data_IF_895462072247
#
_entry.id   IF_895462072247
#
_cell.length_a   1.000
_cell.length_b   1.000
_cell.length_c   1.000
_cell.angle_alpha   90.00
_cell.angle_beta   90.00
_cell.angle_gamma   90.00
#
_symmetry.space_group_name_H-M   'P 1'
#
loop_
_entity.id
_entity.type
_entity.pdbx_description
1 polymer ?
#
# COMPACT_ATOMS: atom_id res chain seq x y z
N UNK A 1 26.58 8.29 88.40
CA UNK A 1 28.69 7.83 88.60
C UNK A 1 28.92 6.82 87.27
N UNK A 2 29.31 7.02 86.99
CA UNK A 2 30.95 6.61 85.98
C UNK A 2 31.78 5.50 86.86
N UNK A 3 31.64 4.52 86.18
CA UNK A 3 32.90 3.53 86.48
C UNK A 3 32.98 3.10 85.25
N UNK A 4 34.50 3.94 84.69
CA UNK A 4 35.11 3.06 83.70
C UNK A 4 36.42 2.34 84.16
N UNK A 5 36.73 0.85 83.28
CA UNK A 5 38.14 0.54 83.24
C UNK A 5 37.92 -1.50 83.92
N UNK A 6 38.50 -2.15 82.59
CA UNK A 6 38.80 -3.36 82.24
C UNK A 6 38.37 -3.98 81.11
N UNK A 7 39.75 -3.20 80.26
CA UNK A 7 41.17 -4.35 79.86
C UNK A 7 40.50 -5.17 79.48
N UNK A 8 40.89 -5.24 77.32
CA UNK A 8 41.04 -6.19 76.66
C UNK A 8 41.37 -7.15 76.99
N UNK A 9 40.93 -8.09 76.30
CA UNK A 9 41.11 -9.65 76.52
C UNK A 9 40.60 -10.78 75.95
N UNK A 10 39.48 -10.74 75.17
CA UNK A 10 39.12 -11.60 74.41
C UNK A 10 39.90 -13.18 73.58
N UNK A 11 39.84 -13.92 74.24
CA UNK A 11 40.58 -15.18 73.51
C UNK A 11 40.21 -15.26 72.08
N UNK A 12 41.53 -15.27 71.07
CA UNK A 12 40.80 -15.70 69.43
C UNK A 12 40.90 -17.13 69.63
N UNK A 13 39.76 -17.95 69.56
CA UNK A 13 39.94 -18.78 70.29
C UNK A 13 40.24 -19.65 68.28
N UNK A 14 41.48 -20.06 68.16
CA UNK A 14 41.84 -20.83 67.27
C UNK A 14 41.04 -21.87 66.69
N UNK A 15 41.35 -21.93 64.85
CA UNK A 15 40.99 -22.82 64.19
C UNK A 15 40.70 -24.12 64.03
N UNK A 16 39.87 -24.94 64.43
CA UNK A 16 40.02 -26.52 65.04
C UNK A 16 39.79 -27.31 63.24
N UNK A 17 41.11 -27.67 63.17
CA UNK A 17 40.56 -28.24 62.14
C UNK A 17 40.64 -29.78 62.81
N UNK A 18 39.12 -30.36 61.45
CA UNK A 18 38.76 -32.00 61.68
C UNK A 18 37.81 -32.37 62.84
N UNK A 19 36.57 -31.76 62.43
CA UNK A 19 35.52 -32.50 62.58
C UNK A 19 35.03 -32.91 61.28
N UNK A 20 34.66 -34.32 61.00
CA UNK A 20 34.06 -34.52 59.36
C UNK A 20 32.36 -34.38 59.84
N UNK A 21 31.98 -33.52 58.94
CA UNK A 21 30.55 -33.27 58.98
C UNK A 21 30.45 -33.25 57.59
N UNK A 22 30.29 -35.07 57.26
CA UNK A 22 29.54 -35.48 55.73
C UNK A 22 28.46 -35.31 55.80
N UNK A 23 28.39 -33.75 55.19
CA UNK A 23 26.50 -33.62 55.07
C UNK A 23 26.40 -32.43 54.21
N UNK A 24 26.72 -32.55 52.94
CA UNK A 24 26.91 -32.09 51.76
C UNK A 24 27.62 -30.49 51.77
N UNK A 25 28.32 -30.16 51.71
CA UNK A 25 28.59 -29.08 50.58
C UNK A 25 27.92 -28.31 49.87
N UNK A 26 27.42 -27.19 50.60
CA UNK A 26 26.50 -26.00 49.32
C UNK A 26 27.25 -26.11 48.19
N UNK A 27 26.35 -26.63 47.21
CA UNK A 27 27.01 -26.71 45.43
C UNK A 27 27.62 -25.32 45.25
N UNK A 28 27.01 -24.40 45.71
CA UNK A 28 27.49 -23.07 45.39
C UNK A 28 29.27 -22.52 45.73
N UNK A 29 28.85 -22.96 47.50
CA UNK A 29 30.52 -22.83 48.32
C UNK A 29 31.29 -24.43 47.32
N UNK A 30 30.92 -25.19 47.07
CA UNK A 30 31.73 -26.01 46.53
C UNK A 30 32.32 -25.78 44.86
N UNK A 31 31.38 -24.87 44.04
CA UNK A 31 31.55 -24.66 42.57
C UNK A 31 32.22 -23.00 43.37
N UNK A 32 32.46 -22.61 44.25
CA UNK A 32 33.30 -21.36 44.37
C UNK A 32 34.27 -21.45 44.64
N UNK A 33 34.28 -22.52 45.82
CA UNK A 33 35.57 -22.67 46.06
C UNK A 33 36.99 -23.46 44.80
N UNK A 34 36.06 -24.29 44.30
CA UNK A 34 37.04 -24.98 42.86
C UNK A 34 37.27 -23.75 42.02
N UNK A 35 36.39 -22.69 41.84
CA UNK A 35 37.01 -21.45 41.17
C UNK A 35 37.92 -20.58 41.42
N UNK A 36 37.89 -20.60 42.50
CA UNK A 36 39.37 -20.08 43.54
C UNK A 36 40.43 -20.40 43.78
N UNK A 37 40.53 -22.01 44.02
CA UNK A 37 41.80 -23.00 44.07
C UNK A 37 42.10 -23.44 42.56
N UNK A 38 41.34 -23.15 41.67
CA UNK A 38 41.66 -23.51 40.48
C UNK A 38 41.27 -22.56 39.07
N UNK A 39 41.68 -21.63 39.10
CA UNK A 39 40.99 -20.73 38.21
C UNK A 39 41.19 -20.45 37.14
N UNK A 40 42.48 -20.90 36.47
CA UNK A 40 42.99 -21.57 34.86
C UNK A 40 41.62 -22.89 34.49
N UNK A 41 41.21 -23.76 35.34
CA UNK A 41 40.64 -24.58 34.99
C UNK A 41 39.12 -24.46 35.09
N UNK A 42 38.30 -23.95 35.57
CA UNK A 42 37.01 -22.77 35.58
C UNK A 42 36.92 -22.22 34.70
N UNK A 43 38.05 -21.24 34.26
CA UNK A 43 38.19 -20.36 33.48
C UNK A 43 37.66 -21.39 31.87
N UNK A 44 38.35 -22.50 31.72
CA UNK A 44 38.46 -23.80 30.87
C UNK A 44 37.35 -23.63 30.24
N UNK A 45 36.75 -24.09 31.79
CA UNK A 45 35.37 -25.34 31.22
C UNK A 45 34.13 -24.18 31.22
N UNK A 46 34.28 -23.37 31.98
CA UNK A 46 33.20 -21.83 31.70
C UNK A 46 33.59 -21.77 29.90
N UNK A 47 34.39 -21.43 29.37
CA UNK A 47 34.92 -21.18 28.22
C UNK A 47 34.49 -21.72 26.57
N UNK A 48 34.68 -23.32 27.60
CA UNK A 48 33.84 -24.47 26.72
C UNK A 48 32.25 -24.82 26.67
N UNK A 49 32.00 -24.79 27.93
CA UNK A 49 30.04 -24.71 27.98
C UNK A 49 29.87 -23.06 27.18
N UNK A 50 30.76 -22.10 26.88
CA UNK A 50 30.33 -21.02 25.87
C UNK A 50 30.10 -21.15 24.88
N UNK A 51 30.94 -22.00 24.40
CA UNK A 51 31.44 -22.14 22.68
C UNK A 51 30.69 -23.71 22.36
N UNK A 52 30.16 -24.69 23.32
CA UNK A 52 28.87 -25.52 23.20
C UNK A 52 27.77 -24.82 23.04
N UNK A 53 27.53 -23.79 24.12
CA UNK A 53 26.23 -23.41 23.80
C UNK A 53 25.82 -22.55 22.38
N UNK A 54 26.81 -21.61 22.50
CA UNK A 54 27.20 -20.98 21.03
C UNK A 54 27.09 -21.49 19.99
N UNK A 55 27.66 -22.89 19.58
CA UNK A 55 27.23 -23.53 18.57
C UNK A 55 25.77 -23.53 17.75
N UNK A 56 25.17 -24.08 19.00
CA UNK A 56 23.51 -23.76 18.73
C UNK A 56 23.38 -22.46 18.27
N UNK A 57 23.86 -21.11 17.98
CA UNK A 57 23.61 -19.97 17.32
C UNK A 57 23.71 -20.24 15.53
N UNK A 58 24.13 -20.99 15.39
CA UNK A 58 23.96 -21.14 13.59
C UNK A 58 22.94 -21.99 13.16
N UNK A 59 21.62 -22.65 14.13
CA UNK A 59 20.82 -23.04 13.79
C UNK A 59 19.48 -22.39 14.27
N UNK A 60 19.57 -21.02 14.86
CA UNK A 60 18.66 -20.23 15.13
C UNK A 60 18.07 -19.91 13.65
N UNK A 61 17.11 -20.72 12.95
CA UNK A 61 16.02 -20.11 11.79
C UNK A 61 14.82 -18.89 12.28
N UNK A 62 15.15 -17.54 11.96
CA UNK A 62 14.29 -16.67 12.76
C UNK A 62 13.01 -16.94 11.63
N UNK A 63 12.21 -17.33 11.64
CA UNK A 63 10.77 -17.89 10.83
C UNK A 63 10.44 -15.94 10.86
N UNK A 64 10.70 -15.31 9.54
CA UNK A 64 9.86 -14.10 9.26
C UNK A 64 8.90 -13.77 8.31
N UNK A 65 8.53 -15.18 8.38
CA UNK A 65 6.72 -15.17 7.43
C UNK A 65 6.04 -14.58 8.75
N UNK A 66 4.66 -13.65 7.76
CA UNK A 66 3.60 -13.14 8.69
C UNK A 66 3.44 -14.38 10.08
N UNK A 67 2.89 -15.51 9.38
CA UNK A 67 2.60 -17.12 9.82
C UNK A 67 3.45 -17.02 11.49
N UNK A 68 4.28 -16.78 11.33
CA UNK A 68 5.75 -17.17 12.24
C UNK A 68 5.32 -16.22 13.40
N UNK A 69 4.31 -15.15 13.65
CA UNK A 69 3.81 -14.41 14.58
C UNK A 69 2.56 -14.76 15.15
N UNK A 70 1.97 -15.51 14.57
CA UNK A 70 0.32 -16.33 14.71
C UNK A 70 0.38 -17.05 15.72
N UNK A 71 0.07 -16.85 17.04
CA UNK A 71 -0.38 -18.62 17.87
C UNK A 71 -1.56 -20.11 17.22
N UNK A 72 -0.75 -20.48 17.49
CA UNK A 72 -2.11 -22.16 17.14
C UNK A 72 -3.05 -21.93 17.79
N UNK A 73 -4.29 -20.96 16.68
CA UNK A 73 -5.08 -21.48 17.46
C UNK A 73 -6.74 -21.64 16.16
N UNK A 74 -8.05 -21.84 16.84
CA UNK A 74 -8.78 -22.14 15.54
C UNK A 74 -9.36 -20.73 15.02
N UNK A 75 -8.92 -19.79 15.58
CA UNK A 75 -9.74 -18.36 14.87
C UNK A 75 -8.02 -18.00 13.83
N UNK A 76 -6.82 -18.38 13.71
CA UNK A 76 -5.91 -18.44 12.96
C UNK A 76 -6.37 -19.16 12.13
N UNK A 77 -6.52 -20.58 12.54
CA UNK A 77 -6.80 -21.40 11.37
C UNK A 77 -7.81 -21.67 10.10
N UNK A 78 -8.91 -20.85 10.99
CA UNK A 78 -10.04 -20.34 10.27
C UNK A 78 -9.50 -19.43 9.03
N UNK A 79 -8.94 -18.30 9.51
CA UNK A 79 -8.31 -17.17 8.72
C UNK A 79 -7.54 -17.51 7.80
N UNK A 80 -6.38 -18.63 7.81
CA UNK A 80 -5.57 -19.71 6.89
C UNK A 80 -6.19 -20.11 5.84
N UNK A 81 -7.91 -20.91 6.51
CA UNK A 81 -8.31 -21.43 5.60
C UNK A 81 -9.17 -20.63 4.60
N UNK A 82 -9.71 -19.50 5.27
CA UNK A 82 -10.19 -18.49 3.80
C UNK A 82 -9.21 -17.95 3.41
N UNK A 83 -8.26 -17.21 3.99
CA UNK A 83 -7.13 -16.93 2.71
C UNK A 83 -6.76 -17.78 1.58
N UNK A 84 -6.27 -19.57 1.96
CA UNK A 84 -6.04 -19.86 0.80
C UNK A 84 -7.00 -20.52 0.29
N UNK A 85 -8.71 -20.21 0.10
CA UNK A 85 -9.80 -20.83 -0.54
C UNK A 85 -10.16 -19.47 -1.54
N UNK A 86 -9.99 -18.05 -0.55
CA UNK A 86 -10.78 -16.85 -1.20
C UNK A 86 -9.80 -15.57 -1.73
N UNK A 87 -8.46 -15.58 -1.29
CA UNK A 87 -7.52 -14.72 -1.09
C UNK A 87 -6.75 -15.16 -2.76
N UNK A 88 -7.36 -13.72 -4.04
CA UNK A 88 -6.46 -14.19 -4.89
C UNK A 88 -5.20 -12.96 -3.80
N UNK A 89 -3.58 -13.24 -4.02
CA UNK A 89 -2.60 -12.77 -3.47
C UNK A 89 -2.44 -11.28 -4.19
N UNK A 90 -3.12 -10.17 -3.98
CA UNK A 90 -3.19 -9.18 -4.01
C UNK A 90 -2.96 -7.98 -3.30
N UNK A 91 -1.37 -7.81 -3.87
CA UNK A 91 -0.81 -6.41 -2.66
C UNK A 91 -1.08 -5.68 -3.18
N UNK A 92 -1.19 -4.65 -2.32
CA UNK A 92 -1.55 -3.05 -2.26
C UNK A 92 -0.31 -2.02 -1.86
N UNK A 93 0.01 -1.75 -3.16
CA UNK A 93 1.31 -1.17 -3.07
C UNK A 93 0.24 0.89 -2.62
N UNK A 94 0.69 1.45 -1.81
CA UNK A 94 0.02 2.45 -1.44
C UNK A 94 0.97 3.94 -1.38
N UNK A 95 1.13 5.02 -1.73
CA UNK A 95 1.79 6.51 -1.96
C UNK A 95 0.77 6.95 -0.63
N UNK A 96 1.06 7.24 0.51
CA UNK A 96 0.59 8.77 1.24
C UNK A 96 0.87 10.03 0.90
N UNK A 97 0.69 10.60 0.20
CA UNK A 97 1.15 11.88 0.30
C UNK A 97 0.58 13.29 1.04
N UNK A 98 1.24 13.72 1.94
CA UNK A 98 0.47 14.86 2.73
C UNK A 98 0.34 16.51 1.81
N UNK A 99 -0.64 16.97 2.17
CA UNK A 99 -1.13 17.93 1.90
C UNK A 99 -1.82 18.97 2.44
N UNK A 100 -1.29 20.24 2.35
CA UNK A 100 -2.13 21.63 3.30
C UNK A 100 -3.50 21.51 2.60
N UNK A 101 -4.34 22.19 4.03
CA UNK A 101 -5.63 22.95 3.28
C UNK A 101 -5.82 24.00 1.92
N UNK A 102 -6.29 24.01 1.10
CA UNK A 102 -6.57 24.38 -0.31
C UNK A 102 -5.62 23.62 -1.23
N UNK A 103 -4.99 22.94 -0.81
CA UNK A 103 -3.46 22.99 -2.07
C UNK A 103 -4.01 21.68 -3.08
N UNK A 104 -5.36 21.75 -2.97
CA UNK A 104 -5.75 21.03 -4.48
C UNK A 104 -6.65 21.34 -5.38
N UNK A 105 -6.42 22.81 -4.89
CA UNK A 105 -6.63 24.28 -5.76
C UNK A 105 -5.69 24.56 -6.62
N UNK A 106 -4.07 24.40 -6.29
CA UNK A 106 -2.98 24.47 -7.07
C UNK A 106 -2.46 23.46 -8.03
N UNK A 107 -2.25 24.05 -9.11
CA UNK A 107 -2.08 23.35 -10.30
C UNK A 107 -0.59 22.22 -9.92
N UNK A 108 0.29 22.37 -9.43
CA UNK A 108 1.32 21.98 -8.98
C UNK A 108 0.97 21.00 -7.81
N UNK A 109 -0.06 20.73 -6.86
CA UNK A 109 -0.20 19.22 -6.30
C UNK A 109 -0.95 18.27 -7.35
N UNK A 110 -0.99 19.06 -8.38
CA UNK A 110 -1.74 17.30 -9.63
C UNK A 110 -0.60 17.01 -10.00
N UNK A 111 0.27 17.77 -10.94
CA UNK A 111 1.30 18.01 -11.15
C UNK A 111 2.38 16.91 -10.23
N UNK A 112 2.46 17.46 -9.01
CA UNK A 112 3.28 15.92 -8.16
C UNK A 112 2.42 15.12 -8.01
N UNK A 113 0.97 14.42 -7.85
CA UNK A 113 0.16 13.39 -7.87
C UNK A 113 0.35 12.57 -9.32
N UNK A 114 0.41 13.80 -10.15
CA UNK A 114 0.19 12.80 -11.52
C UNK A 114 1.65 12.08 -12.20
N UNK A 115 2.52 12.47 -11.50
CA UNK A 115 3.81 12.86 -11.23
C UNK A 115 4.47 11.35 -10.38
N UNK A 116 4.13 11.39 -9.35
CA UNK A 116 4.11 10.11 -8.27
C UNK A 116 3.43 8.90 -9.20
N UNK A 117 2.27 8.75 -9.42
CA UNK A 117 1.37 7.76 -10.13
C UNK A 117 2.12 7.55 -11.31
N UNK A 118 2.83 8.41 -12.16
CA UNK A 118 3.60 8.08 -13.47
C UNK A 118 4.42 7.11 -13.00
N UNK A 119 5.78 7.72 -12.01
CA UNK A 119 6.44 6.93 -11.62
C UNK A 119 6.31 5.59 -10.70
N UNK A 120 5.16 5.29 -10.00
CA UNK A 120 4.82 3.93 -10.00
C UNK A 120 4.16 2.87 -11.46
N UNK A 121 3.34 3.31 -12.24
CA UNK A 121 3.86 2.92 -13.62
C UNK A 121 4.79 2.28 -14.20
N UNK A 122 5.77 3.27 -14.21
CA UNK A 122 6.56 2.74 -15.48
C UNK A 122 7.91 1.95 -14.20
N UNK A 123 7.82 1.59 -12.92
CA UNK A 123 8.85 1.08 -12.31
C UNK A 123 9.14 -0.20 -12.54
N UNK A 124 10.32 -0.76 -12.97
CA UNK A 124 10.55 -2.11 -13.53
C UNK A 124 10.24 -2.90 -11.94
N UNK A 125 10.05 -2.56 -11.41
CA UNK A 125 10.37 -4.03 -9.80
C UNK A 125 8.56 -3.95 -10.03
N UNK A 126 7.66 -3.22 -10.07
CA UNK A 126 6.37 -3.30 -10.07
C UNK A 126 5.68 -3.90 -11.49
N UNK A 127 6.49 -3.72 -12.54
CA UNK A 127 5.78 -4.20 -13.88
C UNK A 127 5.13 -5.52 -13.89
N UNK A 128 6.22 -6.40 -13.56
CA UNK A 128 5.66 -8.21 -13.45
C UNK A 128 3.94 -7.94 -12.24
N UNK A 129 3.88 -7.27 -11.63
CA UNK A 129 2.77 -7.35 -10.37
C UNK A 129 1.74 -6.46 -10.84
N UNK A 130 1.64 -5.69 -11.52
CA UNK A 130 0.61 -4.82 -12.51
C UNK A 130 -0.41 -5.87 -12.46
N UNK A 131 -1.58 -5.44 -11.76
CA UNK A 131 -3.07 -6.36 -11.80
C UNK A 131 -4.17 -4.96 -12.03
N UNK A 132 -4.63 -5.68 -13.18
CA UNK A 132 -5.31 -4.69 -14.14
C UNK A 132 -6.81 -4.45 -13.11
N UNK A 133 -7.24 -4.53 -12.17
CA UNK A 133 -7.88 -3.90 -11.43
C UNK A 133 -9.50 -2.86 -11.61
N UNK A 134 -8.67 -1.99 -12.28
CA UNK A 134 -9.35 -0.49 -12.32
C UNK A 134 -9.56 -0.57 -14.03
N UNK A 135 -10.41 -0.94 -14.57
CA UNK A 135 -10.64 -0.60 -15.94
C UNK A 135 -9.50 -1.03 -17.20
N UNK A 136 -8.79 -1.68 -17.04
CA UNK A 136 -7.78 -2.13 -17.71
C UNK A 136 -6.47 -1.80 -16.92
N UNK A 137 -6.35 -0.34 -15.62
CA UNK A 137 -5.17 -0.22 -15.41
C UNK A 137 -5.07 -0.83 -13.71
N UNK A 138 -3.86 -0.69 -13.93
CA UNK A 138 -2.87 -1.27 -12.45
C UNK A 138 -2.63 -0.09 -11.26
N UNK A 139 -3.09 0.65 -11.68
CA UNK A 139 -3.17 2.05 -10.78
C UNK A 139 -3.92 2.95 -10.54
N UNK A 140 -4.41 3.29 -9.61
CA UNK A 140 -5.86 4.17 -9.36
C UNK A 140 -4.86 5.31 -8.07
N UNK A 141 -4.96 6.51 -8.86
CA UNK A 141 -4.78 7.79 -8.30
C UNK A 141 -5.73 9.00 -8.70
N UNK A 142 -5.20 10.19 -7.74
CA UNK A 142 -6.31 11.23 -8.10
C UNK A 142 -6.01 11.96 -9.21
N UNK A 143 -4.80 11.89 -10.37
CA UNK A 143 -4.63 12.66 -11.38
C UNK A 143 -4.98 11.94 -12.74
N UNK A 144 -5.06 10.43 -12.52
CA UNK A 144 -5.50 9.38 -12.89
C UNK A 144 -7.26 9.67 -13.11
N UNK A 145 -7.72 9.41 -12.45
CA UNK A 145 -9.36 9.83 -11.85
C UNK A 145 -9.46 11.23 -12.25
N UNK A 146 -8.89 11.87 -12.31
CA UNK A 146 -9.10 13.04 -12.63
C UNK A 146 -9.06 13.62 -13.78
N UNK A 147 -8.29 13.17 -14.60
CA UNK A 147 -7.79 12.68 -16.17
C UNK A 147 -9.27 12.38 -16.78
N UNK A 148 -9.24 11.28 -16.26
CA UNK A 148 -10.46 10.09 -17.19
C UNK A 148 -11.94 11.02 -16.64
N UNK A 149 -12.17 11.73 -15.46
CA UNK A 149 -13.35 12.45 -15.41
C UNK A 149 -13.09 13.61 -16.20
N UNK A 150 -12.22 14.49 -16.24
CA UNK A 150 -12.41 15.77 -17.58
C UNK A 150 -12.32 15.21 -18.43
N UNK A 151 -12.12 13.94 -19.06
CA UNK A 151 -12.20 13.52 -20.76
C UNK A 151 -13.64 13.00 -20.77
N UNK A 152 -14.12 13.08 -19.89
CA UNK A 152 -15.17 11.66 -20.18
C UNK A 152 -17.11 12.20 -19.76
N UNK A 153 -16.75 13.16 -18.56
CA UNK A 153 -17.45 13.57 -17.38
C UNK A 153 -17.98 15.03 -17.37
N UNK A 154 -16.52 16.01 -17.79
CA UNK A 154 -16.42 17.10 -17.28
C UNK A 154 -17.65 18.00 -18.52
N UNK A 155 -18.53 18.37 -18.26
CA UNK A 155 -19.81 19.48 -19.13
C UNK A 155 -18.69 20.37 -19.81
N UNK A 156 -17.71 20.92 -19.37
CA UNK A 156 -17.25 21.89 -20.03
C UNK A 156 -16.04 21.52 -21.48
N UNK A 157 -15.59 20.32 -20.47
CA UNK A 157 -14.78 19.53 -21.71
C UNK A 157 -15.76 18.85 -22.53
N UNK A 158 -16.31 18.37 -22.55
CA UNK A 158 -18.00 17.85 -23.67
C UNK A 158 -18.43 19.22 -24.02
N UNK A 159 -18.41 19.80 -23.86
CA UNK A 159 -19.38 21.41 -24.93
C UNK A 159 -18.13 21.29 -26.06
N UNK A 160 -17.26 21.06 -26.28
CA UNK A 160 -16.47 20.97 -27.38
C UNK A 160 -16.79 19.89 -28.53
N UNK A 161 -17.54 18.77 -28.27
CA UNK A 161 -17.89 17.82 -29.43
C UNK A 161 -19.43 17.34 -28.71
N UNK A 162 -20.02 17.18 -27.67
CA UNK A 162 -21.11 17.12 -27.33
C UNK A 162 -22.29 17.35 -28.04
N UNK A 163 -22.56 19.12 -28.48
CA UNK A 163 -23.22 19.60 -28.80
C UNK A 163 -23.27 19.44 -30.82
N UNK A 164 -22.11 18.97 -31.03
CA UNK A 164 -22.21 18.66 -32.37
C UNK A 164 -22.19 17.18 -32.71
N UNK A 165 -21.86 16.14 -31.58
CA UNK A 165 -22.57 14.79 -32.05
C UNK A 165 -23.98 14.73 -31.64
N UNK A 166 -24.64 15.52 -31.22
CA UNK A 166 -25.81 15.71 -30.92
C UNK A 166 -26.92 16.58 -31.98
N UNK A 167 -25.90 17.40 -32.50
CA UNK A 167 -26.74 18.01 -33.50
C UNK A 167 -26.78 17.13 -34.88
N UNK A 168 -25.76 16.79 -35.45
CA UNK A 168 -25.19 15.54 -36.51
C UNK A 168 -26.20 14.28 -36.39
N UNK A 169 -26.41 14.25 -35.14
CA UNK A 169 -28.00 12.79 -35.24
C UNK A 169 -28.86 13.56 -35.60
N UNK A 170 -29.02 14.75 -34.93
CA UNK A 170 -30.27 15.06 -35.23
C UNK A 170 -30.55 15.29 -36.92
N UNK A 171 -29.60 15.91 -37.18
CA UNK A 171 -29.27 15.98 -39.23
C UNK A 171 -29.61 14.36 -39.71
N UNK A 172 -29.27 13.54 -39.14
CA UNK A 172 -29.11 12.32 -39.60
C UNK A 172 -30.28 11.63 -39.64
N UNK A 173 -31.43 11.82 -38.77
CA UNK A 173 -32.73 11.42 -38.47
C UNK A 173 -33.84 12.68 -39.37
N UNK A 174 -33.10 13.57 -39.63
CA UNK A 174 -34.33 14.58 -40.30
C UNK A 174 -33.67 14.73 -41.91
N UNK A 175 -32.66 13.98 -42.18
CA UNK A 175 -32.25 13.83 -43.40
C UNK A 175 -33.10 12.96 -44.81
N UNK A 176 -33.78 13.83 -45.79
CA UNK A 176 -34.15 13.17 -47.13
C UNK A 176 -33.00 12.22 -47.73
N UNK A 177 -33.72 10.81 -48.55
CA UNK A 177 -32.92 10.02 -48.79
C UNK A 177 -31.21 10.27 -49.94
N UNK A 178 -32.08 11.67 -50.47
CA UNK A 178 -30.85 12.32 -51.38
C UNK A 178 -29.74 13.05 -50.84
N UNK A 179 -29.28 13.40 -48.95
CA UNK A 179 -29.18 13.99 -48.67
C UNK A 179 -28.38 13.14 -47.21
N UNK A 180 -29.08 11.86 -47.14
CA UNK A 180 -28.57 10.94 -46.14
C UNK A 180 -26.80 10.38 -46.13
N UNK A 181 -26.38 10.65 -47.46
CA UNK A 181 -25.21 10.24 -47.88
C UNK A 181 -24.38 11.40 -46.62
N UNK A 182 -24.64 12.63 -47.14
CA UNK A 182 -24.09 13.90 -46.70
C UNK A 182 -24.10 14.12 -44.75
N UNK A 183 -25.32 13.95 -44.32
CA UNK A 183 -25.82 13.98 -42.76
C UNK A 183 -24.83 12.63 -42.29
N UNK A 184 -24.44 11.38 -42.97
CA UNK A 184 -23.86 10.39 -42.35
C UNK A 184 -22.56 10.76 -42.22
N UNK A 185 -22.09 11.36 -43.21
CA UNK A 185 -20.57 11.89 -43.25
C UNK A 185 -20.35 12.77 -42.09
N UNK A 186 -21.42 13.88 -41.84
CA UNK A 186 -21.48 14.94 -40.66
C UNK A 186 -21.24 14.32 -39.43
N UNK A 187 -22.16 13.38 -39.52
CA UNK A 187 -22.08 11.98 -38.06
C UNK A 187 -20.94 11.98 -37.65
N UNK A 188 -20.17 10.90 -39.09
CA UNK A 188 -19.02 10.23 -38.93
C UNK A 188 -17.83 11.21 -38.25
N UNK A 189 -17.72 12.67 -38.92
CA UNK A 189 -16.87 13.49 -38.09
C UNK A 189 -16.79 14.13 -37.20
N UNK A 190 -18.04 14.70 -36.74
CA UNK A 190 -18.76 14.47 -35.31
C UNK A 190 -18.07 13.60 -34.22
N UNK A 191 -18.17 11.94 -34.87
CA UNK A 191 -17.87 11.33 -33.79
C UNK A 191 -16.52 10.92 -33.57
N UNK A 192 -15.51 11.65 -34.14
CA UNK A 192 -14.24 11.48 -34.51
C UNK A 192 -13.91 12.76 -33.36
N UNK A 193 -14.43 13.83 -32.78
CA UNK A 193 -14.38 14.39 -31.58
C UNK A 193 -14.86 13.94 -30.23
N UNK A 194 -15.41 12.89 -30.42
CA UNK A 194 -15.43 12.04 -29.00
C UNK A 194 -14.38 11.69 -28.25
N UNK A 195 -14.11 11.99 -27.15
CA UNK A 195 -12.35 11.50 -26.88
C UNK A 195 -12.61 9.96 -26.39
N UNK A 196 -11.46 9.18 -26.44
CA UNK A 196 -11.21 7.91 -26.80
C UNK A 196 -11.66 7.57 -25.08
N UNK A 197 -12.03 6.48 -24.54
CA UNK A 197 -11.91 5.74 -23.71
C UNK A 197 -10.48 4.68 -23.89
N UNK A 198 -9.15 5.33 -23.54
CA UNK A 198 -7.97 4.53 -22.93
C UNK A 198 -7.54 4.63 -21.85
N UNK A 199 -6.81 3.52 -21.77
CA UNK A 199 -5.82 3.54 -20.30
C UNK A 199 -4.86 4.55 -19.99
N UNK A 200 -4.53 5.29 -18.55
CA UNK A 200 -3.91 6.37 -17.83
C UNK A 200 -2.58 5.64 -18.39
N UNK A 201 -1.62 5.83 -19.21
CA UNK A 201 -0.43 5.37 -19.05
C UNK A 201 0.17 6.48 -18.97
N UNK A 202 2.12 6.30 -18.23
CA UNK A 202 3.17 6.65 -17.76
C UNK A 202 2.86 8.35 -18.31
N UNK A 203 3.15 7.89 -19.83
CA UNK A 203 3.39 9.19 -20.95
C UNK A 203 2.01 9.79 -20.79
N UNK A 204 1.15 9.57 -20.44
CA UNK A 204 -0.18 10.17 -20.60
C UNK A 204 -0.51 11.15 -19.25
N UNK A 205 0.28 10.62 -18.18
CA UNK A 205 0.50 11.36 -16.63
C UNK A 205 1.32 12.40 -17.18
N UNK A 206 2.12 11.87 -17.47
CA UNK A 206 3.59 13.18 -17.38
C UNK A 206 3.53 14.19 -18.46
N UNK A 207 2.39 14.14 -19.53
CA UNK A 207 2.34 15.32 -20.07
C UNK A 207 0.44 15.79 -20.10
N UNK A 208 -0.04 15.43 -18.83
CA UNK A 208 -1.19 15.53 -18.66
C UNK A 208 -0.73 17.23 -17.45
N UNK A 209 -1.57 18.58 -18.48
CA UNK A 209 -1.75 19.29 -18.02
C UNK A 209 -3.65 19.57 -17.07
N UNK A 210 -3.03 19.68 -15.85
CA UNK A 210 -3.98 20.05 -14.98
C UNK A 210 -4.92 21.10 -15.03
N UNK A 211 -4.17 22.33 -15.44
CA UNK A 211 -5.26 23.75 -15.92
C UNK A 211 -5.25 24.46 -14.76
N UNK A 212 -6.22 24.76 -14.45
CA UNK A 212 -6.85 25.73 -13.32
C UNK A 212 -7.65 24.86 -11.98
N UNK A 213 -7.32 24.19 -11.24
CA UNK A 213 -7.94 23.51 -10.15
C UNK A 213 -8.97 24.14 -9.80
N UNK A 214 -9.06 25.06 -9.28
CA UNK A 214 -9.80 26.27 -8.92
C UNK A 214 -11.37 25.83 -9.66
N UNK A 215 -11.29 25.80 -10.79
CA UNK A 215 -12.12 26.17 -12.03
C UNK A 215 -13.00 24.56 -11.81
N UNK A 216 -12.37 23.56 -11.96
CA UNK A 216 -12.90 22.46 -12.70
C UNK A 216 -13.17 21.24 -11.09
N UNK A 217 -12.61 21.35 -9.80
CA UNK A 217 -12.71 20.85 -8.98
C UNK A 217 -13.99 20.98 -8.32
N UNK A 218 -14.54 22.39 -8.31
CA UNK A 218 -15.85 22.54 -7.70
C UNK A 218 -16.73 21.69 -8.42
N UNK A 219 -16.35 21.24 -9.77
CA UNK A 219 -17.79 20.94 -10.48
C UNK A 219 -17.58 19.34 -10.31
N UNK A 220 -16.33 18.75 -10.74
CA UNK A 220 -16.35 17.59 -9.58
C UNK A 220 -17.13 16.88 -8.83
N UNK A 221 -16.81 18.25 -7.49
CA UNK A 221 -17.66 17.69 -6.05
C UNK A 221 -18.76 17.90 -6.13
N UNK A 222 -19.62 18.55 -7.00
CA UNK A 222 -21.16 18.60 -7.06
C UNK A 222 -21.54 17.33 -7.97
N UNK A 223 -20.85 16.34 -8.23
CA UNK A 223 -20.98 15.36 -8.85
C UNK A 223 -22.27 15.45 -10.08
N UNK A 224 -22.18 16.59 -11.00
CA UNK A 224 -22.86 16.70 -11.80
C UNK A 224 -22.19 15.92 -13.16
N UNK A 225 -22.60 15.13 -13.64
CA UNK A 225 -22.42 14.43 -14.95
C UNK A 225 -22.96 14.34 -16.25
N UNK A 226 -22.52 13.62 -17.41
CA UNK A 226 -23.27 13.67 -18.44
C UNK A 226 -24.44 12.96 -18.87
N UNK A 227 -24.96 11.83 -18.09
CA UNK A 227 -25.87 10.88 -18.21
C UNK A 227 -26.87 11.36 -18.86
N UNK A 228 -27.66 12.22 -18.35
CA UNK A 228 -28.63 12.54 -19.36
C UNK A 228 -28.76 12.82 -20.73
N UNK A 229 -27.49 13.38 -21.09
CA UNK A 229 -26.83 14.09 -22.58
C UNK A 229 -26.90 13.01 -23.17
N UNK A 230 -25.67 12.19 -23.12
CA UNK A 230 -25.75 11.11 -23.20
C UNK A 230 -26.65 10.35 -23.41
N UNK A 231 -27.52 10.14 -22.21
CA UNK A 231 -28.96 9.61 -22.82
C UNK A 231 -29.68 10.01 -24.09
N UNK A 232 -29.69 10.67 -23.76
CA UNK A 232 -30.32 11.53 -25.40
C UNK A 232 -29.77 11.42 -26.53
N UNK A 233 -28.73 11.28 -26.98
CA UNK A 233 -27.73 10.86 -27.67
C UNK A 233 -28.18 9.42 -27.99
N UNK A 234 -27.48 9.02 -27.58
CA UNK A 234 -27.69 7.32 -27.52
C UNK A 234 -29.15 7.07 -27.93
N UNK A 235 -30.31 7.65 -27.33
CA UNK A 235 -31.73 7.32 -27.60
C UNK A 235 -32.02 7.67 -29.31
N UNK A 236 -31.75 9.15 -29.65
CA UNK A 236 -31.69 9.33 -31.22
C UNK A 236 -30.44 8.88 -32.17
N UNK A 237 -29.54 7.35 -31.55
CA UNK A 237 -28.92 6.75 -32.50
C UNK A 237 -29.71 5.62 -32.10
N UNK A 238 -30.53 5.32 -31.45
CA UNK A 238 -30.77 4.18 -31.53
C UNK A 238 -32.07 3.76 -32.01
N UNK A 239 -33.02 5.15 -32.41
CA UNK A 239 -34.33 5.21 -33.10
C UNK A 239 -33.79 5.49 -34.99
N UNK A 240 -32.34 5.81 -34.96
CA UNK A 240 -32.28 5.77 -36.49
C UNK A 240 -31.85 4.14 -37.07
N UNK A 241 -31.57 3.42 -36.21
CA UNK A 241 -31.38 1.89 -36.47
C UNK A 241 -32.79 1.58 -36.34
N UNK A 242 -34.04 1.51 -35.83
CA UNK A 242 -35.24 1.21 -36.07
C UNK A 242 -35.65 1.72 -36.70
N UNK A 243 -35.80 2.70 -37.36
CA UNK A 243 -36.99 3.68 -38.73
C UNK A 243 -35.97 3.11 -39.69
N UNK A 244 -35.21 2.23 -40.09
CA UNK A 244 -34.51 2.23 -41.35
C UNK A 244 -34.15 0.69 -41.55
N UNK A 245 -34.68 -0.55 -40.70
CA UNK A 245 -34.79 -1.95 -41.35
C UNK A 245 -36.32 -2.19 -41.81
#
# INVERSE_FOLDING_TARGET
>A
MLNTDGFWGGKTDGYKPNQCAKNMRNPFMALTDWSVERPKQSFAVVMLCMLLLASGGMHLQFDNSEDGFFPDSPSVDLLNEIESEYRANIDFIRVLNEIDADDLLEAETWERLATVEAMMLNNSDFAPYHYPLFGTQANNGPASQAMQWMALQDAETASGWLPQLHAASVGVLMADDENVSAALANLSEAATHVPPVEPVTHDRLMAWDAGEPARWLPRMDTGDNLSDELGSVMGLLSSMTENRT
#
